data_IF_956024547990
#
_entry.id   IF_956024547990
#
_cell.length_a   1.000
_cell.length_b   1.000
_cell.length_c   1.000
_cell.angle_alpha   90.00
_cell.angle_beta   90.00
_cell.angle_gamma   90.00
#
_symmetry.space_group_name_H-M   'P 1'
#
loop_
_entity.id
_entity.type
_entity.pdbx_description
1 polymer ?
#
# COMPACT_ATOMS: atom_id res chain seq x y z
N UNK A 1 8.02 -36.63 -0.29
CA UNK A 1 9.20 -36.32 0.44
C UNK A 1 8.54 -34.73 1.64
N UNK A 2 8.39 -34.58 2.49
CA UNK A 2 7.95 -33.42 3.74
C UNK A 2 9.55 -32.05 3.44
N UNK A 3 9.13 -31.07 3.18
CA UNK A 3 10.10 -30.09 3.20
C UNK A 3 10.67 -29.27 4.87
N UNK A 4 9.55 -29.82 5.56
CA UNK A 4 9.60 -29.63 7.02
C UNK A 4 8.53 -30.00 7.58
N UNK A 5 8.51 -29.51 9.18
CA UNK A 5 7.39 -29.83 10.05
C UNK A 5 7.01 -29.01 10.85
N UNK A 6 5.72 -28.93 11.36
CA UNK A 6 5.28 -28.14 12.04
C UNK A 6 5.73 -28.28 13.82
N UNK A 7 6.57 -27.57 14.15
CA UNK A 7 7.64 -27.95 15.42
C UNK A 7 6.58 -27.72 16.87
N UNK A 8 5.83 -26.36 16.90
CA UNK A 8 4.96 -25.69 17.87
C UNK A 8 3.70 -24.97 17.38
N UNK A 9 2.64 -24.76 17.98
CA UNK A 9 1.36 -23.42 17.93
C UNK A 9 1.48 -23.52 18.85
N UNK A 10 1.27 -21.53 19.17
CA UNK A 10 1.11 -21.05 20.05
C UNK A 10 0.03 -20.07 19.95
N UNK A 11 -0.57 -20.39 20.68
CA UNK A 11 -1.77 -19.50 21.31
C UNK A 11 -1.68 -18.31 22.38
N UNK A 12 -2.50 -17.10 22.55
CA UNK A 12 -2.45 -16.46 23.89
C UNK A 12 -3.99 -15.91 24.01
N UNK A 13 -4.49 -15.59 24.96
CA UNK A 13 -5.72 -14.53 25.34
C UNK A 13 -5.49 -13.21 24.96
N UNK A 14 -4.65 -12.95 23.84
CA UNK A 14 -3.88 -11.64 24.08
C UNK A 14 -2.18 -11.21 24.18
N UNK A 15 -1.46 -10.60 23.65
CA UNK A 15 -0.13 -10.45 23.49
C UNK A 15 0.31 -11.48 23.42
N UNK A 16 1.91 -11.07 24.43
CA UNK A 16 3.15 -12.07 23.91
C UNK A 16 3.52 -12.36 25.11
N UNK A 17 4.06 -13.61 25.93
CA UNK A 17 4.37 -15.09 24.97
C UNK A 17 2.75 -15.44 24.31
N UNK A 18 2.71 -15.99 23.41
CA UNK A 18 1.78 -17.25 23.37
C UNK A 18 2.65 -18.71 23.38
N UNK A 19 1.38 -19.09 24.01
CA UNK A 19 1.79 -20.24 24.57
C UNK A 19 1.62 -21.89 24.02
N UNK A 20 2.57 -22.80 24.14
CA UNK A 20 2.14 -23.81 23.22
C UNK A 20 0.69 -24.99 24.00
N UNK A 21 0.07 -25.55 22.35
CA UNK A 21 -0.54 -26.54 22.37
C UNK A 21 -0.44 -27.12 21.80
N UNK A 22 -1.24 -28.74 21.64
CA UNK A 22 -0.64 -29.96 21.30
C UNK A 22 -1.32 -30.25 19.64
N UNK A 23 -2.66 -29.06 19.64
CA UNK A 23 -3.23 -28.63 18.34
C UNK A 23 -4.10 -28.00 18.35
N UNK A 24 -4.11 -27.15 17.38
CA UNK A 24 -5.40 -25.92 17.30
C UNK A 24 -6.20 -26.41 15.72
N UNK A 25 -7.30 -25.68 15.84
CA UNK A 25 -8.15 -25.66 14.31
C UNK A 25 -7.55 -23.89 14.00
N UNK A 26 -7.43 -23.80 12.64
CA UNK A 26 -7.07 -23.06 12.31
C UNK A 26 -8.30 -22.94 11.17
N UNK A 27 -8.67 -21.53 11.06
CA UNK A 27 -9.58 -20.87 10.05
C UNK A 27 -9.08 -19.74 9.52
N UNK A 28 -10.15 -19.30 8.41
CA UNK A 28 -9.89 -17.99 7.60
C UNK A 28 -9.38 -16.76 8.65
N UNK A 29 -10.31 -16.95 10.24
CA UNK A 29 -9.96 -15.44 11.06
C UNK A 29 -8.88 -15.92 11.76
N UNK A 30 -7.59 -16.75 11.66
CA UNK A 30 -6.64 -17.35 12.91
C UNK A 30 -6.99 -18.66 13.09
N UNK A 31 -6.02 -18.94 14.34
CA UNK A 31 -5.95 -19.70 15.05
C UNK A 31 -7.07 -20.25 16.03
N UNK A 32 -7.51 -20.84 16.54
CA UNK A 32 -8.62 -21.09 17.66
C UNK A 32 -7.93 -21.13 18.72
N UNK A 33 -8.21 -20.50 20.02
CA UNK A 33 -7.56 -19.97 20.76
C UNK A 33 -6.52 -18.65 21.23
N UNK A 34 -6.30 -18.35 19.91
CA UNK A 34 -5.40 -17.08 20.32
C UNK A 34 -6.39 -15.66 19.77
N UNK A 35 -6.46 -15.00 20.32
CA UNK A 35 -7.28 -13.94 20.33
C UNK A 35 -6.54 -12.73 20.10
N UNK A 36 -6.28 -11.93 19.06
CA UNK A 36 -5.55 -10.56 18.94
C UNK A 36 -6.52 -9.93 19.18
N UNK A 37 -5.40 -8.87 20.16
CA UNK A 37 -5.74 -7.89 20.83
C UNK A 37 -5.56 -6.88 20.28
N UNK A 38 -6.89 -6.07 19.22
CA UNK A 38 -6.83 -5.21 18.30
C UNK A 38 -6.47 -6.10 16.99
N UNK A 39 -8.06 -6.87 16.62
CA UNK A 39 -8.28 -7.21 15.43
C UNK A 39 -7.94 -6.61 14.13
N UNK A 40 -7.85 -5.22 14.28
CA UNK A 40 -8.16 -4.22 13.47
C UNK A 40 -5.94 -3.68 13.89
N UNK A 41 -4.85 -4.02 14.31
CA UNK A 41 -4.00 -3.74 14.51
C UNK A 41 -2.97 -5.03 14.12
N UNK A 42 -3.23 -6.20 14.41
CA UNK A 42 -2.79 -7.38 14.21
C UNK A 42 -3.82 -8.35 13.74
N UNK A 43 -4.09 -9.25 12.80
CA UNK A 43 -5.07 -10.34 12.20
C UNK A 43 -5.56 -9.67 10.75
N UNK A 44 -6.53 -10.49 11.25
CA UNK A 44 -7.40 -10.24 9.65
C UNK A 44 -7.29 -11.57 8.62
N UNK A 45 -8.19 -11.92 7.62
CA UNK A 45 -7.99 -13.04 6.92
C UNK A 45 -6.74 -13.29 5.96
N UNK A 46 -6.05 -11.59 5.58
CA UNK A 46 -4.62 -12.14 4.98
C UNK A 46 -3.25 -11.99 5.93
N UNK A 47 -3.50 -11.98 7.43
CA UNK A 47 -2.49 -12.21 8.21
C UNK A 47 -3.23 -13.15 9.30
N UNK A 48 -3.82 -14.29 9.40
CA UNK A 48 -5.02 -14.86 9.87
C UNK A 48 -3.82 -15.88 10.36
N UNK A 49 -2.32 -16.27 10.34
CA UNK A 49 -1.13 -17.12 10.87
C UNK A 49 -0.17 -16.55 10.48
N UNK A 50 0.51 -16.17 12.03
CA UNK A 50 2.18 -15.31 12.05
C UNK A 50 2.86 -16.82 12.27
N UNK A 51 4.02 -16.44 11.36
CA UNK A 51 4.99 -17.89 11.23
C UNK A 51 6.58 -17.37 11.66
N UNK A 52 7.11 -18.56 11.69
CA UNK A 52 8.50 -18.13 12.52
C UNK A 52 9.10 -19.62 12.12
N UNK A 53 10.51 -19.68 11.85
CA UNK A 53 11.26 -20.90 11.76
C UNK A 53 12.13 -20.81 12.73
N UNK A 54 12.14 -22.37 13.62
CA UNK A 54 12.96 -22.43 14.92
C UNK A 54 14.51 -21.82 14.53
N UNK A 55 15.08 -21.68 13.34
CA UNK A 55 16.01 -21.67 12.99
C UNK A 55 16.05 -20.36 13.21
N UNK A 56 15.29 -19.50 12.93
CA UNK A 56 15.87 -17.83 13.32
C UNK A 56 15.74 -17.78 14.67
N UNK A 57 14.77 -17.90 15.35
CA UNK A 57 15.01 -18.10 16.61
C UNK A 57 16.01 -18.58 17.31
N UNK A 58 16.77 -19.70 16.82
CA UNK A 58 17.90 -20.33 17.64
C UNK A 58 19.33 -19.12 17.00
N UNK A 59 19.32 -18.71 16.02
CA UNK A 59 20.24 -17.65 15.49
C UNK A 59 19.85 -16.69 16.20
N UNK A 60 19.10 -15.98 16.46
CA UNK A 60 18.97 -14.60 17.37
C UNK A 60 19.31 -15.05 18.97
N UNK A 61 18.87 -16.05 19.26
CA UNK A 61 18.95 -16.73 20.48
C UNK A 61 20.79 -17.03 20.89
N UNK A 62 21.10 -17.31 19.83
CA UNK A 62 22.97 -17.18 20.10
C UNK A 62 23.34 -16.43 20.42
N UNK A 63 23.07 -15.13 19.55
CA UNK A 63 23.40 -13.76 19.93
C UNK A 63 22.86 -13.14 21.31
N UNK A 64 22.34 -13.85 22.39
CA UNK A 64 22.27 -13.52 23.30
C UNK A 64 20.62 -13.25 24.11
N UNK A 65 19.91 -12.97 22.44
CA UNK A 65 18.64 -12.55 23.11
C UNK A 65 17.72 -13.62 23.72
N UNK A 66 17.00 -13.54 24.80
CA UNK A 66 16.16 -14.28 25.62
C UNK A 66 14.88 -14.66 24.46
N UNK A 67 14.82 -15.29 23.07
CA UNK A 67 13.85 -15.61 22.55
C UNK A 67 13.33 -16.72 22.15
N UNK A 68 11.98 -17.00 22.83
CA UNK A 68 11.78 -18.69 22.38
C UNK A 68 10.66 -18.49 21.19
N UNK A 69 10.05 -20.12 21.17
CA UNK A 69 8.94 -20.22 20.36
C UNK A 69 7.84 -19.83 21.38
N UNK A 70 7.09 -18.82 20.46
CA UNK A 70 6.19 -18.61 21.28
C UNK A 70 6.27 -16.74 21.51
N UNK A 71 7.48 -16.72 22.26
CA UNK A 71 7.56 -15.32 22.81
C UNK A 71 7.23 -13.85 22.18
N UNK A 72 8.03 -13.85 20.52
CA UNK A 72 7.23 -12.97 19.81
C UNK A 72 6.26 -13.39 19.27
N UNK A 73 5.24 -13.94 19.46
CA UNK A 73 3.65 -13.92 19.31
C UNK A 73 3.45 -15.00 17.47
N UNK A 74 4.79 -15.57 17.28
CA UNK A 74 3.79 -16.30 15.83
C UNK A 74 3.16 -17.35 16.23
N UNK A 75 1.87 -17.82 15.63
CA UNK A 75 0.92 -18.86 16.44
C UNK A 75 1.79 -20.46 15.79
N UNK A 76 2.61 -20.46 14.54
CA UNK A 76 2.94 -21.55 14.23
C UNK A 76 4.75 -21.48 14.20
N UNK A 77 5.18 -22.12 14.77
CA UNK A 77 6.74 -21.98 14.86
C UNK A 77 7.07 -23.43 14.06
N UNK A 78 7.84 -23.56 13.03
CA UNK A 78 8.71 -24.07 11.96
C UNK A 78 9.60 -24.47 11.96
N UNK A 79 10.02 -25.72 11.18
CA UNK A 79 11.45 -26.72 11.24
C UNK A 79 11.73 -26.98 10.20
N UNK A 80 13.03 -26.96 9.57
CA UNK A 80 13.55 -27.84 8.44
C UNK A 80 13.36 -26.58 7.20
N UNK A 81 13.11 -25.37 7.65
CA UNK A 81 13.63 -24.65 6.50
C UNK A 81 13.10 -22.81 7.07
N UNK A 82 14.09 -21.71 6.84
CA UNK A 82 13.92 -20.63 6.69
C UNK A 82 12.15 -20.31 6.22
N UNK A 83 11.60 -20.22 6.63
CA UNK A 83 9.93 -19.96 6.55
C UNK A 83 10.19 -17.85 5.47
N UNK A 84 10.99 -17.33 6.55
CA UNK A 84 11.64 -15.94 5.24
C UNK A 84 12.28 -15.77 4.30
N UNK A 85 12.52 -17.18 4.08
CA UNK A 85 13.37 -16.93 2.42
C UNK A 85 12.62 -17.12 1.56
N UNK A 86 11.06 -18.03 1.63
CA UNK A 86 10.03 -17.63 1.01
C UNK A 86 9.70 -16.76 -0.19
N UNK A 87 9.18 -16.48 -0.92
CA UNK A 87 8.76 -15.47 -1.49
C UNK A 87 7.11 -15.44 -1.11
N UNK A 88 6.28 -14.42 -0.85
CA UNK A 88 5.19 -13.64 -0.78
C UNK A 88 4.66 -14.73 -1.94
N UNK A 89 3.53 -15.66 -1.39
CA UNK A 89 2.65 -16.33 -2.21
C UNK A 89 2.69 -17.44 -2.42
N UNK A 90 3.87 -17.95 -1.81
CA UNK A 90 4.21 -19.53 -1.43
C UNK A 90 3.59 -20.13 -0.53
N UNK A 91 2.98 -21.56 -0.65
CA UNK A 91 1.84 -22.45 0.03
C UNK A 91 2.31 -23.17 0.82
N UNK A 92 2.18 -23.47 1.72
CA UNK A 92 2.48 -24.45 3.06
C UNK A 92 1.46 -25.46 3.02
N UNK A 93 1.51 -26.49 2.92
CA UNK A 93 0.85 -27.79 2.83
C UNK A 93 0.66 -28.26 4.19
N UNK A 94 -0.04 -28.09 5.55
CA UNK A 94 0.40 -28.49 6.79
C UNK A 94 -0.54 -29.81 7.17
N UNK A 95 0.40 -30.94 7.43
CA UNK A 95 -0.44 -32.03 7.64
C UNK A 95 -1.71 -32.91 6.77
N UNK A 96 -2.71 -33.31 7.50
CA UNK A 96 -3.98 -33.65 6.48
C UNK A 96 -4.53 -32.72 5.72
N UNK A 97 -4.48 -31.56 5.57
CA UNK A 97 -4.99 -30.39 4.35
C UNK A 97 -5.00 -29.17 4.77
N UNK A 98 -4.52 -28.74 6.10
CA UNK A 98 -4.45 -27.50 6.17
C UNK A 98 -3.51 -26.68 4.72
N UNK A 99 -4.33 -25.36 4.52
CA UNK A 99 -3.05 -24.72 3.56
C UNK A 99 -2.89 -23.12 3.63
N UNK A 100 -1.66 -22.83 3.51
CA UNK A 100 -1.53 -21.81 3.84
C UNK A 100 -0.66 -20.58 2.97
N UNK A 101 -0.72 -19.29 3.30
CA UNK A 101 -0.37 -19.03 1.40
C UNK A 101 0.19 -17.69 2.15
N UNK A 102 1.49 -17.47 2.58
CA UNK A 102 2.88 -16.19 2.36
C UNK A 102 2.21 -15.09 2.16
N UNK A 103 1.87 -13.88 2.53
CA UNK A 103 1.27 -12.64 2.59
C UNK A 103 1.70 -11.71 2.39
N UNK A 104 2.53 -11.20 3.95
CA UNK A 104 3.82 -10.22 3.90
C UNK A 104 4.71 -10.76 5.00
N UNK A 105 6.00 -9.83 5.02
CA UNK A 105 6.81 -10.04 6.01
C UNK A 105 5.52 -9.71 7.51
N UNK A 106 5.69 -9.59 8.36
CA UNK A 106 5.82 -9.13 9.75
C UNK A 106 6.60 -7.78 10.27
N UNK A 107 6.37 -7.04 10.19
CA UNK A 107 7.29 -5.99 10.77
C UNK A 107 7.52 -6.06 12.16
N UNK A 108 8.33 -5.70 12.98
CA UNK A 108 8.78 -5.86 14.67
C UNK A 108 8.19 -5.16 14.83
N UNK A 109 7.41 -5.08 16.69
CA UNK A 109 6.72 -3.87 17.31
C UNK A 109 7.16 -4.51 18.73
N UNK A 110 6.53 -3.16 19.05
CA UNK A 110 6.93 -2.69 20.42
C UNK A 110 6.49 -3.62 21.80
N UNK A 111 5.97 -4.14 21.18
CA UNK A 111 4.80 -5.68 22.18
C UNK A 111 6.06 -6.97 22.14
N UNK A 112 6.90 -7.12 21.63
CA UNK A 112 8.17 -8.21 21.32
C UNK A 112 9.47 -7.95 21.95
N UNK A 113 9.76 -6.50 22.32
CA UNK A 113 10.98 -6.19 23.10
C UNK A 113 11.56 -7.09 24.17
N UNK A 114 10.79 -7.89 24.92
CA UNK A 114 11.35 -8.19 25.78
C UNK A 114 11.63 -10.20 25.97
N UNK A 115 11.34 -10.34 24.10
CA UNK A 115 12.04 -10.99 23.63
C UNK A 115 13.50 -10.78 23.16
N UNK A 116 13.69 -9.92 23.55
CA UNK A 116 15.55 -8.84 22.99
C UNK A 116 16.39 -8.40 23.87
N UNK A 117 17.46 -8.87 24.38
CA UNK A 117 18.21 -8.41 25.31
C UNK A 117 18.47 -6.63 24.96
N UNK A 118 18.52 -5.59 25.52
CA UNK A 118 18.46 -4.27 25.28
C UNK A 118 17.09 -4.09 24.84
N UNK A 119 16.11 -4.41 24.84
CA UNK A 119 14.59 -4.33 24.00
C UNK A 119 15.10 -4.42 22.34
N UNK A 120 15.95 -4.83 21.82
CA UNK A 120 16.32 -4.34 20.56
C UNK A 120 15.35 -5.27 19.23
N UNK A 121 14.19 -5.39 19.72
CA UNK A 121 13.28 -6.00 18.93
C UNK A 121 13.67 -5.46 17.26
N UNK A 122 14.05 -4.16 16.82
CA UNK A 122 14.42 -4.17 15.09
C UNK A 122 14.66 -5.36 14.83
N UNK A 123 15.75 -6.05 15.34
CA UNK A 123 16.87 -7.00 15.24
C UNK A 123 16.05 -8.01 14.05
N UNK A 124 14.63 -8.49 14.18
CA UNK A 124 14.09 -9.17 13.36
C UNK A 124 13.21 -8.63 11.90
N UNK A 125 13.83 -7.06 12.00
CA UNK A 125 13.36 -6.49 10.90
C UNK A 125 14.01 -7.22 9.49
N UNK A 126 13.23 -7.64 8.07
CA UNK A 126 13.77 -7.56 7.18
C UNK A 126 14.43 -7.37 6.47
N UNK A 127 14.86 -5.90 6.66
CA UNK A 127 15.50 -4.83 6.11
C UNK A 127 16.81 -5.05 6.28
N UNK A 128 17.01 -5.67 7.53
CA UNK A 128 18.64 -6.03 8.00
C UNK A 128 18.75 -7.06 8.38
N UNK A 129 17.53 -8.27 8.59
CA UNK A 129 17.76 -9.53 8.73
C UNK A 129 16.78 -10.27 7.72
N UNK A 130 17.29 -10.43 6.37
CA UNK A 130 15.59 -11.10 5.51
C UNK A 130 15.26 -12.75 6.32
N UNK A 131 16.19 -13.40 6.52
CA UNK A 131 16.37 -14.93 7.15
C UNK A 131 15.29 -15.23 8.29
N UNK A 132 15.24 -13.73 9.07
CA UNK A 132 15.13 -14.08 10.53
C UNK A 132 13.43 -12.74 10.82
N UNK A 133 12.92 -12.46 9.71
CA UNK A 133 11.79 -11.83 10.22
C UNK A 133 10.71 -13.00 10.14
N UNK A 134 9.48 -13.15 11.14
CA UNK A 134 8.23 -13.53 11.54
C UNK A 134 7.54 -13.51 9.81
N UNK A 135 6.44 -14.33 9.28
CA UNK A 135 5.73 -14.08 8.04
C UNK A 135 4.45 -13.94 8.79
N UNK A 136 3.63 -13.62 7.84
CA UNK A 136 2.02 -13.75 8.16
C UNK A 136 1.87 -14.68 6.44
N UNK A 137 0.34 -15.32 7.14
CA UNK A 137 -0.16 -16.04 6.12
C UNK A 137 -1.82 -16.21 5.80
N UNK A 138 -2.20 -16.21 4.87
CA UNK A 138 -3.61 -16.29 4.58
C UNK A 138 -3.94 -17.96 4.23
N UNK A 139 -4.95 -18.08 5.20
CA UNK A 139 -5.82 -19.33 5.32
C UNK A 139 -6.53 -19.54 3.93
N UNK A 140 -5.84 -20.35 2.77
CA UNK A 140 -6.46 -21.13 1.66
C UNK A 140 -7.26 -22.31 1.73
N UNK A 141 -6.85 -23.49 2.90
CA UNK A 141 -7.77 -24.47 2.99
C UNK A 141 -7.84 -24.40 4.68
N UNK A 142 -9.13 -24.46 5.76
CA UNK A 142 -8.53 -24.24 6.95
C UNK A 142 -8.59 -25.80 7.32
N UNK A 143 -8.83 -26.29 8.64
CA UNK A 143 -8.02 -27.10 9.39
C UNK A 143 -7.54 -27.11 10.54
N UNK A 144 -7.09 -28.84 10.81
CA UNK A 144 -7.19 -28.96 12.15
C UNK A 144 -5.18 -29.24 12.16
N UNK A 145 -4.34 -28.71 12.60
CA UNK A 145 -2.91 -28.81 12.66
C UNK A 145 -2.37 -29.62 13.59
N UNK A 146 -1.45 -30.22 14.24
CA UNK A 146 -1.28 -30.59 14.99
C UNK A 146 0.63 -30.47 15.41
N UNK A 147 0.90 -30.61 16.46
CA UNK A 147 2.74 -30.49 16.75
C UNK A 147 3.13 -31.66 15.50
N UNK A 148 4.33 -31.70 15.66
CA UNK A 148 4.52 -32.52 14.25
C UNK A 148 4.18 -32.92 12.90
N UNK A 149 3.46 -32.18 12.38
CA UNK A 149 2.36 -32.32 11.03
C UNK A 149 3.76 -31.79 10.32
N UNK A 150 3.56 -33.06 9.39
CA UNK A 150 4.58 -32.42 8.04
C UNK A 150 4.44 -31.15 7.42
N UNK A 151 4.93 -30.59 6.82
CA UNK A 151 4.78 -29.31 6.24
C UNK A 151 5.73 -29.80 4.66
N UNK A 152 4.45 -29.16 3.44
CA UNK A 152 5.56 -29.37 2.00
C UNK A 152 4.93 -27.63 1.78
N UNK A 153 6.29 -27.36 1.15
CA UNK A 153 6.47 -25.97 0.42
C UNK A 153 6.21 -25.70 -1.36
N UNK A 154 5.28 -25.12 -1.53
CA UNK A 154 5.11 -25.09 -2.85
C UNK A 154 5.31 -23.16 -3.39
N UNK A 155 6.50 -23.05 -4.75
CA UNK A 155 6.01 -21.64 -5.24
C UNK A 155 4.53 -21.16 -5.40
N UNK A 156 4.85 -20.03 -5.53
CA UNK A 156 3.41 -19.09 -5.74
C UNK A 156 3.06 -19.84 -6.74
N UNK A 157 1.87 -19.69 -6.99
CA UNK A 157 1.14 -20.40 -8.48
C UNK A 157 1.71 -19.38 -9.81
N UNK A 158 1.76 -19.71 -10.41
CA UNK A 158 2.73 -18.39 -12.02
C UNK A 158 1.64 -17.63 -11.87
N UNK A 159 1.82 -16.28 -11.55
CA UNK A 159 1.15 -14.90 -11.86
C UNK A 159 0.75 -14.42 -10.69
N UNK A 160 0.50 -15.31 -9.52
CA UNK A 160 -0.07 -14.69 -7.89
C UNK A 160 0.87 -14.04 -7.34
N UNK A 161 2.61 -14.48 -7.18
CA UNK A 161 3.43 -13.63 -6.44
C UNK A 161 3.34 -11.97 -7.31
N UNK A 162 4.01 -12.42 -8.75
CA UNK A 162 4.24 -11.43 -9.44
C UNK A 162 3.42 -10.24 -9.51
N UNK A 163 1.74 -10.84 -9.34
CA UNK A 163 0.93 -9.94 -9.04
C UNK A 163 0.80 -9.30 -8.07
N UNK A 164 1.17 -9.74 -6.81
CA UNK A 164 1.17 -9.06 -5.29
C UNK A 164 2.53 -8.35 -5.55
N UNK A 165 3.35 -8.54 -5.77
CA UNK A 165 4.58 -7.82 -5.96
C UNK A 165 4.43 -5.98 -6.74
N UNK A 166 3.41 -6.59 -8.03
CA UNK A 166 3.36 -5.34 -8.71
C UNK A 166 2.39 -4.85 -8.05
N UNK A 167 1.00 -5.05 -7.13
CA UNK A 167 0.35 -4.40 -6.40
C UNK A 167 0.83 -3.79 -4.85
N UNK A 168 1.63 -4.73 -4.18
CA UNK A 168 2.64 -3.85 -3.13
C UNK A 168 3.24 -2.45 -3.94
N UNK A 169 4.00 -2.64 -5.03
CA UNK A 169 5.01 -1.61 -5.35
C UNK A 169 4.51 -0.55 -5.60
N UNK A 170 3.31 -0.64 -6.62
CA UNK A 170 2.11 0.61 -6.79
C UNK A 170 1.81 1.23 -5.68
N UNK A 171 1.27 0.00 -4.83
CA UNK A 171 0.46 0.80 -3.40
C UNK A 171 1.91 1.71 -2.84
N UNK A 172 2.94 1.30 -2.62
CA UNK A 172 4.13 2.07 -2.08
C UNK A 172 3.86 3.05 -2.64
N UNK A 173 3.97 3.27 -3.99
CA UNK A 173 3.88 4.48 -4.81
C UNK A 173 3.42 5.45 -5.09
N UNK A 174 1.94 5.15 -4.84
CA UNK A 174 1.09 5.97 -4.52
C UNK A 174 0.72 6.61 -2.98
N UNK A 175 1.27 6.04 -1.70
CA UNK A 175 1.64 6.00 -1.02
C UNK A 175 2.45 7.09 -0.55
N UNK A 176 4.07 7.05 -1.08
CA UNK A 176 4.94 8.07 -1.03
C UNK A 176 4.38 9.35 -1.67
N UNK A 177 3.63 8.97 -3.09
CA UNK A 177 3.38 10.49 -3.53
C UNK A 177 2.19 11.28 -2.88
N UNK A 178 0.89 10.15 -1.73
CA UNK A 178 0.44 11.64 -1.46
C UNK A 178 0.93 11.61 0.00
N UNK A 179 1.52 11.14 0.67
CA UNK A 179 2.65 11.71 1.47
C UNK A 179 3.59 13.17 0.91
N UNK A 180 4.01 13.34 0.35
CA UNK A 180 4.66 14.56 -0.71
C UNK A 180 3.80 15.60 -0.62
N UNK A 181 2.54 14.93 -1.31
CA UNK A 181 1.47 15.49 -1.34
C UNK A 181 0.93 16.67 -0.26
N UNK A 182 0.74 16.00 0.63
CA UNK A 182 -0.27 16.03 1.77
C UNK A 182 1.24 16.68 3.25
N UNK A 183 2.11 16.60 3.41
CA UNK A 183 3.35 17.33 3.13
C UNK A 183 3.93 18.97 2.66
N UNK A 184 3.63 18.24 1.47
CA UNK A 184 3.43 20.04 0.92
C UNK A 184 2.62 21.11 1.14
N UNK A 185 1.25 20.41 1.45
CA UNK A 185 0.10 21.36 1.66
C UNK A 185 0.14 21.66 3.17
N UNK A 186 1.00 20.69 4.16
CA UNK A 186 0.88 20.69 5.57
C UNK A 186 2.43 22.29 6.18
N UNK A 187 3.86 21.96 4.81
CA UNK A 187 4.16 23.17 4.74
C UNK A 187 4.34 24.31 3.97
N UNK A 188 2.96 24.70 3.42
CA UNK A 188 2.44 25.84 2.65
C UNK A 188 1.32 26.00 3.38
N UNK A 189 1.31 25.83 4.82
CA UNK A 189 0.25 26.23 5.91
C UNK A 189 -1.18 25.83 6.14
N UNK A 190 -1.08 24.92 5.46
CA UNK A 190 -2.50 24.18 5.36
C UNK A 190 -2.63 23.39 6.70
N UNK A 191 -3.79 23.36 7.87
CA UNK A 191 -4.05 22.35 9.19
C UNK A 191 -4.12 21.07 8.30
N UNK A 192 -2.81 20.21 8.14
CA UNK A 192 -3.44 18.76 7.78
C UNK A 192 -2.60 17.95 8.55
N UNK A 193 -3.17 17.09 9.41
CA UNK A 193 -2.56 15.90 10.11
C UNK A 193 -2.33 14.54 9.33
N UNK A 194 -1.24 14.63 9.30
CA UNK A 194 -0.51 13.51 8.91
C UNK A 194 -0.26 11.25 9.75
N UNK A 195 -0.91 10.88 9.10
CA UNK A 195 -0.47 9.50 9.41
C UNK A 195 0.50 8.66 8.52
N UNK A 196 1.26 8.21 9.08
CA UNK A 196 2.20 7.42 8.31
C UNK A 196 3.34 6.33 9.35
N UNK A 197 2.37 5.38 9.22
CA UNK A 197 3.34 4.23 10.19
C UNK A 197 4.28 3.38 8.82
N UNK A 198 4.33 3.74 7.67
CA UNK A 198 5.62 2.63 6.97
C UNK A 198 4.48 1.71 6.22
N UNK A 199 3.17 1.34 6.78
CA UNK A 199 2.55 0.40 5.86
C UNK A 199 1.14 1.27 5.17
N UNK A 200 0.46 2.19 6.12
CA UNK A 200 -0.42 2.97 5.38
C UNK A 200 0.07 4.17 5.45
N UNK A 201 -0.88 5.40 4.82
CA UNK A 201 -1.25 6.70 5.18
C UNK A 201 -2.50 7.26 5.02
N UNK A 202 -2.65 8.22 5.81
CA UNK A 202 -3.90 8.64 6.01
C UNK A 202 -3.62 10.60 6.27
N UNK A 203 -4.14 11.41 5.65
CA UNK A 203 -4.23 12.47 6.09
C UNK A 203 -5.81 13.21 6.37
N UNK A 204 -6.12 14.11 7.47
CA UNK A 204 -7.11 14.84 7.69
C UNK A 204 -7.21 16.23 8.18
N UNK A 205 -7.68 16.96 7.32
CA UNK A 205 -7.72 18.45 6.91
C UNK A 205 -9.24 18.91 7.25
N UNK A 206 -9.66 19.44 8.56
CA UNK A 206 -10.69 19.89 8.49
C UNK A 206 -11.62 21.09 7.83
N UNK A 207 -10.43 22.02 6.98
CA UNK A 207 -10.62 22.89 6.45
C UNK A 207 -10.62 22.82 5.13
N UNK A 208 -10.18 21.53 4.68
CA UNK A 208 -10.29 21.46 3.44
C UNK A 208 -10.81 19.86 2.80
N UNK A 209 -12.45 20.09 3.12
CA UNK A 209 -13.57 18.67 2.62
C UNK A 209 -13.01 18.31 1.45
N UNK A 210 -13.27 16.87 1.27
CA UNK A 210 -12.99 15.91 0.58
C UNK A 210 -11.83 15.12 0.40
N UNK A 211 -11.93 13.99 -0.82
CA UNK A 211 -11.04 13.11 -0.84
C UNK A 211 -9.21 13.44 -1.36
N UNK A 212 -9.06 14.18 -1.49
CA UNK A 212 -7.65 15.04 -2.22
C UNK A 212 -6.83 14.94 -0.39
N UNK A 213 -7.49 15.69 0.37
CA UNK A 213 -6.81 16.34 1.78
C UNK A 213 -7.75 15.20 3.01
N UNK A 214 -7.87 14.38 2.83
CA UNK A 214 -9.05 13.50 3.80
C UNK A 214 -9.04 12.25 3.30
N UNK A 215 -8.24 11.35 2.47
CA UNK A 215 -8.00 10.00 2.42
C UNK A 215 -7.14 9.16 2.91
N UNK A 216 -7.62 7.69 3.18
CA UNK A 216 -6.49 6.73 3.76
C UNK A 216 -5.94 5.92 2.41
N UNK A 217 -4.75 5.38 2.24
CA UNK A 217 -4.30 4.15 1.21
C UNK A 217 -3.22 3.34 1.99
N UNK A 218 -2.77 3.04 1.10
CA UNK A 218 -1.60 1.66 1.48
C UNK A 218 -2.31 0.24 2.18
N UNK A 219 -3.89 0.48 2.08
CA UNK A 219 -4.24 -1.03 2.39
C UNK A 219 -3.83 -2.51 1.73
N UNK A 220 -3.44 -2.33 1.10
CA UNK A 220 -3.18 -3.89 0.53
C UNK A 220 -2.40 -4.52 1.41
N UNK A 221 -3.49 -5.71 1.70
CA UNK A 221 -2.74 -6.57 3.02
C UNK A 221 -2.59 -6.32 4.18
N UNK A 222 -3.40 -4.88 4.34
CA UNK A 222 -3.48 -4.26 5.32
C UNK A 222 -4.57 -3.75 6.25
N UNK A 223 -5.86 -4.81 5.67
CA UNK A 223 -7.39 -4.60 6.52
C UNK A 223 -7.33 -3.54 7.62
N UNK A 224 -6.58 -4.12 8.16
CA UNK A 224 -7.19 -3.87 10.50
C UNK A 224 -6.52 -3.05 10.60
N UNK A 225 -5.61 -2.39 9.84
CA UNK A 225 -5.17 -1.05 9.73
C UNK A 225 -6.16 0.57 9.05
N UNK A 226 -7.37 -0.45 8.75
CA UNK A 226 -8.29 0.76 8.65
C UNK A 226 -9.14 1.56 9.48
N UNK A 227 -8.99 1.05 10.72
CA UNK A 227 -9.67 1.55 12.07
C UNK A 227 -8.91 2.34 12.52
N UNK A 228 -7.77 2.49 12.40
CA UNK A 228 -6.59 3.15 12.60
C UNK A 228 -6.74 4.98 11.47
N UNK A 229 -6.90 4.66 10.76
CA UNK A 229 -7.24 5.61 9.77
C UNK A 229 -9.09 6.10 9.90
N UNK A 230 -9.22 5.24 10.37
CA UNK A 230 -10.90 5.86 11.02
C UNK A 230 -11.20 6.44 12.14
N UNK A 231 -10.12 6.18 12.92
CA UNK A 231 -9.65 6.79 14.56
C UNK A 231 -9.55 8.14 14.37
N UNK A 232 -8.13 7.99 13.22
CA UNK A 232 -7.39 9.07 12.21
C UNK A 232 -8.69 10.25 11.89
N UNK A 233 -9.66 10.04 11.33
CA UNK A 233 -10.67 10.77 10.78
C UNK A 233 -11.62 11.56 11.73
N UNK A 234 -12.30 10.06 12.52
CA UNK A 234 -12.81 10.80 13.94
C UNK A 234 -12.31 11.71 14.83
N UNK A 235 -11.13 11.56 15.41
CA UNK A 235 -9.83 12.27 16.01
C UNK A 235 -10.24 13.63 15.64
N UNK A 236 -10.04 14.02 14.44
CA UNK A 236 -10.09 15.23 13.79
C UNK A 236 -11.24 15.61 13.03
N UNK A 237 -12.03 14.90 13.08
CA UNK A 237 -14.08 15.64 13.04
C UNK A 237 -14.23 15.49 11.10
N UNK A 238 -13.53 14.78 10.68
CA UNK A 238 -13.42 15.00 9.44
C UNK A 238 -14.19 13.53 8.49
N UNK A 239 -14.88 14.00 7.61
CA UNK A 239 -15.60 12.97 6.94
C UNK A 239 -13.91 11.93 6.03
N UNK A 240 -13.40 10.80 6.10
CA UNK A 240 -12.47 10.05 5.76
C UNK A 240 -12.94 9.37 4.34
N UNK A 241 -12.13 9.06 3.38
CA UNK A 241 -11.98 8.45 2.33
C UNK A 241 -11.25 7.52 2.64
N UNK A 242 -11.42 6.01 2.57
CA UNK A 242 -10.86 4.54 2.93
C UNK A 242 -10.51 4.04 1.74
N UNK A 243 -8.82 4.19 0.92
CA UNK A 243 -9.49 2.71 -0.42
C UNK A 243 -8.72 2.02 0.14
N UNK A 244 -10.25 0.83 -0.50
CA UNK A 244 -9.95 -0.53 0.31
C UNK A 244 -10.18 -1.34 -0.79
N UNK A 245 -9.25 -2.73 -0.86
CA UNK A 245 -10.04 -3.37 -2.22
C UNK A 245 -11.55 -4.01 -2.06
N UNK A 246 -11.77 -5.02 -0.82
CA UNK A 246 -12.88 -5.03 -0.07
C UNK A 246 -13.38 -4.29 1.06
N UNK A 247 -15.05 -4.59 1.27
CA UNK A 247 -15.69 -3.35 2.40
C UNK A 247 -14.92 -3.45 3.72
N UNK A 248 -14.67 -2.37 4.00
CA UNK A 248 -13.51 -2.30 5.44
C UNK A 248 -14.02 -2.50 6.52
N UNK A 249 -15.98 -2.73 6.62
CA UNK A 249 -16.48 -2.58 7.48
C UNK A 249 -17.97 -3.16 7.21
N UNK A 250 -18.85 -3.55 8.12
CA UNK A 250 -20.21 -3.96 8.09
C UNK A 250 -20.98 -3.08 7.45
N UNK A 251 -21.68 -3.03 6.66
CA UNK A 251 -22.24 -1.56 6.17
C UNK A 251 -21.37 -0.58 5.35
N UNK A 252 -20.05 -0.99 5.13
CA UNK A 252 -19.08 0.40 4.15
C UNK A 252 -20.11 0.51 2.82
N UNK A 253 -20.46 1.24 2.62
CA UNK A 253 -21.15 1.83 1.60
C UNK A 253 -19.55 2.71 0.09
N UNK A 254 -18.97 2.47 -0.44
CA UNK A 254 -18.78 2.35 -2.06
C UNK A 254 -19.13 3.58 -2.16
N UNK A 255 -18.66 5.03 -2.19
CA UNK A 255 -18.82 5.76 -2.91
C UNK A 255 -18.13 6.23 -4.15
N UNK A 256 -16.91 5.86 -4.53
CA UNK A 256 -16.30 5.75 -5.92
C UNK A 256 -15.93 4.46 -6.17
N UNK A 257 -16.04 3.74 -7.67
CA UNK A 257 -15.05 2.70 -7.69
C UNK A 257 -13.75 3.13 -8.35
N UNK A 258 -12.63 2.78 -8.53
CA UNK A 258 -11.38 2.78 -9.02
C UNK A 258 -10.48 1.85 -9.51
N UNK A 259 -10.52 1.70 -11.19
CA UNK A 259 -9.81 0.74 -11.50
C UNK A 259 -8.05 0.87 -11.27
N UNK A 260 -7.18 0.23 -10.98
CA UNK A 260 -5.84 0.52 -10.86
C UNK A 260 -4.77 -0.03 -12.02
N UNK A 261 -4.12 0.90 -12.65
CA UNK A 261 -3.83 0.58 -14.09
C UNK A 261 -2.22 0.53 -13.66
N UNK A 262 -1.63 -0.37 -14.61
CA UNK A 262 0.23 -0.69 -14.58
C UNK A 262 0.27 -0.86 -16.37
N UNK A 263 1.39 -0.10 -16.70
CA UNK A 263 2.31 -0.56 -18.19
C UNK A 263 3.79 -0.30 -17.72
N UNK A 264 4.28 -0.76 -18.75
CA UNK A 264 5.95 -0.66 -19.09
C UNK A 264 6.10 0.73 -19.54
N UNK A 265 6.68 1.19 -19.14
CA UNK A 265 6.96 3.17 -19.32
C UNK A 265 7.35 2.98 -20.62
N UNK A 266 8.75 2.29 -21.34
CA UNK A 266 8.76 2.15 -22.17
C UNK A 266 7.68 1.74 -23.82
N UNK A 267 6.95 1.31 -23.02
CA UNK A 267 5.86 0.73 -24.07
C UNK A 267 4.87 1.97 -24.60
N UNK A 268 5.11 2.95 -23.82
CA UNK A 268 4.44 4.10 -23.65
C UNK A 268 4.61 5.06 -24.41
N UNK A 269 6.43 5.10 -24.98
CA UNK A 269 6.97 6.09 -25.62
C UNK A 269 6.87 5.54 -27.23
N UNK A 270 5.97 6.67 -27.47
CA UNK A 270 5.85 6.44 -29.09
C UNK A 270 5.46 7.45 -30.16
N UNK A 271 4.82 8.84 -29.61
CA UNK A 271 4.02 9.48 -30.58
C UNK A 271 4.87 10.86 -30.07
N UNK A 272 4.93 11.81 -30.94
CA UNK A 272 5.09 13.10 -30.94
C UNK A 272 3.51 14.13 -30.28
N UNK A 273 3.76 14.92 -29.85
CA UNK A 273 2.73 15.79 -29.22
C UNK A 273 1.88 16.21 -30.89
N UNK A 274 0.51 16.40 -30.41
CA UNK A 274 -0.28 16.92 -31.31
C UNK A 274 0.36 18.35 -32.13
N UNK A 275 0.03 18.61 -33.38
CA UNK A 275 0.88 19.87 -34.12
C UNK A 275 0.35 21.17 -32.90
N UNK A 276 0.95 21.97 -32.82
CA UNK A 276 1.35 23.48 -32.11
C UNK A 276 1.11 23.15 -30.85
N UNK A 277 1.58 21.97 -29.87
CA UNK A 277 1.40 21.57 -28.74
C UNK A 277 2.90 21.43 -28.60
N UNK A 278 3.13 22.01 -27.13
CA UNK A 278 4.41 21.87 -26.79
C UNK A 278 4.51 21.37 -25.04
N UNK A 279 4.97 19.80 -25.01
CA UNK A 279 4.86 19.51 -23.35
C UNK A 279 6.12 20.03 -22.80
N UNK A 280 5.97 20.35 -21.46
CA UNK A 280 7.13 20.60 -20.60
C UNK A 280 7.47 20.30 -19.09
N UNK A 281 8.56 19.57 -18.97
CA UNK A 281 8.51 19.60 -17.75
C UNK A 281 8.96 21.22 -16.89
N UNK A 282 8.22 21.41 -15.85
CA UNK A 282 8.35 22.16 -14.81
C UNK A 282 9.56 22.31 -13.98
N UNK A 283 10.58 23.23 -14.15
CA UNK A 283 11.60 23.38 -13.16
C UNK A 283 11.19 23.53 -11.89
N UNK A 284 12.04 23.59 -10.71
CA UNK A 284 11.90 23.91 -9.57
C UNK A 284 11.05 24.62 -8.76
N UNK A 285 11.80 26.14 -9.62
CA UNK A 285 11.06 27.46 -9.10
C UNK A 285 9.96 27.47 -10.09
N UNK A 286 9.53 27.23 -11.04
CA UNK A 286 8.23 27.84 -11.69
C UNK A 286 7.02 27.14 -10.87
N UNK A 287 6.18 27.84 -10.47
CA UNK A 287 5.29 27.83 -9.69
C UNK A 287 4.19 28.23 -10.18
N UNK A 288 2.74 27.43 -10.25
CA UNK A 288 1.68 28.39 -10.78
C UNK A 288 1.29 27.44 -11.94
N UNK A 289 1.77 27.85 -12.97
CA UNK A 289 1.39 26.85 -14.10
C UNK A 289 0.24 25.73 -13.95
N UNK A 290 1.22 24.68 -13.45
CA UNK A 290 0.53 23.57 -12.61
C UNK A 290 -0.80 23.55 -12.16
N UNK A 291 -1.07 24.29 -10.42
CA UNK A 291 -1.68 24.84 -9.59
C UNK A 291 -3.16 25.20 -10.81
N UNK A 292 -2.42 26.13 -11.47
CA UNK A 292 -3.51 27.32 -12.56
C UNK A 292 -4.65 26.24 -13.41
N UNK A 293 -3.99 25.57 -13.81
CA UNK A 293 -4.49 24.32 -15.12
C UNK A 293 -5.93 22.92 -13.79
N UNK A 294 -5.00 22.80 -12.85
CA UNK A 294 -5.80 22.05 -11.87
C UNK A 294 -7.19 22.80 -11.49
N UNK A 295 -7.00 23.94 -11.18
CA UNK A 295 -8.08 24.95 -10.47
C UNK A 295 -8.89 25.07 -11.59
N UNK A 296 -8.60 25.61 -13.22
CA UNK A 296 -9.43 25.83 -14.00
C UNK A 296 -10.21 25.10 -14.70
N UNK A 297 -9.30 23.90 -14.39
CA UNK A 297 -10.14 22.56 -14.93
C UNK A 297 -11.06 21.92 -14.00
N UNK A 298 -11.07 22.12 -12.58
CA UNK A 298 -12.00 21.79 -11.79
C UNK A 298 -12.87 22.66 -11.12
N UNK A 299 -14.22 21.86 -10.96
CA UNK A 299 -14.85 22.93 -9.97
C UNK A 299 -14.42 23.10 -8.55
N UNK A 300 -13.92 24.00 -8.20
CA UNK A 300 -13.28 23.69 -6.91
C UNK A 300 -13.86 24.69 -6.01
N UNK A 301 -13.99 24.32 -4.55
CA UNK A 301 -14.47 25.53 -3.72
C UNK A 301 -13.09 26.19 -3.32
N UNK A 302 -13.22 27.31 -3.36
CA UNK A 302 -12.12 28.57 -3.30
C UNK A 302 -10.90 28.53 -2.07
N UNK A 303 -10.99 27.50 -1.10
CA UNK A 303 -10.61 27.48 -0.27
C UNK A 303 -9.76 25.71 -0.45
N UNK A 304 -10.45 25.31 -1.76
CA UNK A 304 -9.93 24.15 -1.98
C UNK A 304 -8.68 23.98 -2.91
N UNK A 305 -9.32 25.41 -4.39
CA UNK A 305 -8.70 26.13 -5.10
C UNK A 305 -7.30 26.23 -4.73
N UNK A 306 -7.13 27.48 -3.14
CA UNK A 306 -6.51 28.33 -2.83
C UNK A 306 -5.17 26.63 -2.11
N UNK A 307 -5.71 26.18 -1.38
CA UNK A 307 -4.64 25.19 -1.35
C UNK A 307 -3.90 24.17 -1.88
N UNK A 308 -4.62 24.09 -3.33
CA UNK A 308 -4.17 23.21 -4.81
C UNK A 308 -2.55 24.70 -5.24
N UNK A 309 -2.94 25.61 -4.99
CA UNK A 309 -2.08 26.89 -5.48
C UNK A 309 -0.72 27.03 -4.54
N UNK A 310 -1.28 27.05 -3.33
CA UNK A 310 -0.25 27.06 -1.90
C UNK A 310 0.77 26.16 -1.79
N UNK A 311 0.26 24.89 -1.98
CA UNK A 311 1.28 23.73 -1.89
C UNK A 311 2.02 23.41 -3.06
N UNK A 312 1.93 23.91 -4.76
CA UNK A 312 2.56 23.75 -5.37
C UNK A 312 3.93 24.06 -5.01
N UNK A 313 4.13 25.00 -4.37
CA UNK A 313 5.66 25.57 -4.64
C UNK A 313 6.92 25.11 -3.84
N UNK A 314 6.19 23.87 -2.43
CA UNK A 314 6.21 23.20 -1.79
C UNK A 314 6.56 21.70 -2.54
N UNK A 315 5.88 21.47 -3.08
CA UNK A 315 5.65 20.19 -3.97
C UNK A 315 6.90 20.27 -5.22
N UNK A 316 7.35 21.45 -5.81
CA UNK A 316 8.21 21.06 -7.04
C UNK A 316 9.30 21.02 -6.47
N UNK A 317 9.84 21.19 -4.96
CA UNK A 317 10.95 20.91 -4.39
C UNK A 317 11.05 19.24 -3.82
N UNK A 318 10.08 18.77 -3.92
CA UNK A 318 10.03 16.87 -3.19
C UNK A 318 11.15 16.62 -4.53
N UNK A 319 11.81 15.54 -4.42
CA UNK A 319 12.62 15.00 -5.11
C UNK A 319 12.75 14.51 -5.95
N UNK A 320 11.78 13.59 -5.74
CA UNK A 320 10.88 12.69 -6.70
C UNK A 320 9.76 13.23 -7.33
N UNK A 321 9.22 14.17 -7.18
CA UNK A 321 7.70 14.63 -7.93
C UNK A 321 8.18 15.46 -9.10
N UNK A 322 7.52 15.50 -10.20
CA UNK A 322 7.98 15.39 -11.54
C UNK A 322 6.55 16.42 -11.82
N UNK A 323 6.72 17.36 -12.10
CA UNK A 323 5.35 18.18 -12.57
C UNK A 323 5.20 18.43 -14.09
N UNK A 324 4.35 18.26 -15.22
CA UNK A 324 4.32 18.68 -16.79
C UNK A 324 3.20 19.28 -16.81
N UNK A 325 3.32 20.83 -18.06
CA UNK A 325 2.16 21.24 -18.33
C UNK A 325 2.02 20.92 -20.08
N UNK A 326 1.35 20.91 -20.94
CA UNK A 326 1.07 21.05 -22.26
C UNK A 326 0.54 22.61 -22.54
N UNK A 327 1.20 23.00 -23.46
CA UNK A 327 1.09 24.63 -23.83
C UNK A 327 0.59 24.40 -25.00
N UNK A 328 -0.62 25.70 -25.68
CA UNK A 328 -1.08 25.84 -26.99
C UNK A 328 -0.94 27.34 -27.17
N UNK A 329 0.06 27.31 -27.86
CA UNK A 329 0.04 29.03 -28.43
C UNK A 329 1.37 29.94 -27.18
N UNK A 330 2.02 28.69 -26.17
CA UNK A 330 2.38 29.55 -24.93
C UNK A 330 1.43 29.52 -23.59
N UNK A 331 0.33 28.91 -23.95
CA UNK A 331 -0.50 28.95 -22.44
C UNK A 331 -0.26 27.66 -22.09
N UNK A 332 -0.80 27.56 -20.80
CA UNK A 332 -0.66 26.38 -19.88
C UNK A 332 -2.56 25.62 -19.96
N UNK A 333 -2.41 24.55 -21.20
CA UNK A 333 -4.17 24.22 -21.26
C UNK A 333 -4.29 22.45 -20.59
N UNK A 334 -3.10 21.79 -20.39
CA UNK A 334 -3.39 20.74 -19.56
C UNK A 334 -1.99 20.40 -18.60
N UNK A 335 -2.05 19.93 -17.56
CA UNK A 335 -1.27 19.30 -16.78
C UNK A 335 -1.33 18.10 -16.39
N UNK A 336 -0.11 17.40 -15.28
CA UNK A 336 -0.17 16.26 -14.98
C UNK A 336 0.80 16.17 -14.40
N UNK A 337 1.41 15.16 -13.58
CA UNK A 337 2.26 14.83 -12.24
C UNK A 337 2.89 13.23 -12.45
N UNK A 338 4.20 13.18 -11.97
CA UNK A 338 4.53 11.73 -11.98
C UNK A 338 4.90 11.89 -10.88
N UNK A 339 5.98 10.71 -9.97
CA UNK A 339 5.82 10.48 -9.08
C UNK A 339 6.96 9.10 -8.80
N UNK A 340 8.39 9.28 -8.74
CA UNK A 340 8.89 8.02 -8.98
C UNK A 340 9.58 6.99 -7.85
N UNK A 341 9.09 6.21 -7.81
CA UNK A 341 9.88 5.55 -5.79
C UNK A 341 9.55 4.26 -6.25
N UNK A 342 10.69 3.47 -5.75
CA UNK A 342 10.70 2.01 -6.19
C UNK A 342 10.89 1.27 -7.59
N UNK A 343 11.42 1.92 -8.50
CA UNK A 343 11.38 1.49 -9.75
C UNK A 343 9.85 1.76 -10.45
N UNK A 344 8.83 2.28 -9.66
CA UNK A 344 7.40 3.15 -10.17
C UNK A 344 7.39 4.82 -10.32
N UNK A 345 6.44 4.43 -11.70
CA UNK A 345 6.33 5.83 -11.49
C UNK A 345 4.82 5.73 -11.32
N UNK A 346 4.36 6.63 -10.48
CA UNK A 346 2.80 7.39 -10.32
C UNK A 346 2.80 8.27 -10.62
N UNK A 347 1.29 8.27 -11.70
CA UNK A 347 0.60 9.33 -12.24
C UNK A 347 -0.18 9.96 -11.61
N UNK A 348 -0.59 11.19 -10.86
CA UNK A 348 -1.44 12.02 -10.69
C UNK A 348 -1.52 13.06 -11.41
N UNK A 349 -2.61 14.01 -10.72
CA UNK A 349 -3.17 15.42 -10.97
C UNK A 349 -3.20 15.73 -12.69
N UNK A 350 -3.59 14.71 -13.18
CA UNK A 350 -4.02 14.91 -15.19
C UNK A 350 -5.52 15.59 -15.24
N UNK A 351 -5.20 16.92 -15.73
CA UNK A 351 -6.35 17.90 -16.08
C UNK A 351 -6.36 17.87 -17.04
N UNK A 352 -7.06 18.35 -17.90
CA UNK A 352 -7.09 19.28 -19.73
C UNK A 352 -8.02 20.53 -19.41
N UNK A 353 -8.05 21.19 -19.65
CA UNK A 353 -9.04 22.47 -19.80
C UNK A 353 -10.31 22.42 -20.71
N UNK A 354 -11.12 22.32 -19.96
CA UNK A 354 -12.41 22.05 -20.78
C UNK A 354 -12.55 22.34 -22.43
N UNK A 355 -12.17 23.40 -23.14
CA UNK A 355 -12.14 23.86 -24.55
C UNK A 355 -11.19 23.69 -25.24
N UNK A 356 -10.06 22.68 -24.42
CA UNK A 356 -8.99 21.58 -25.07
C UNK A 356 -9.26 20.15 -24.59
N UNK A 357 -10.28 19.74 -24.38
CA UNK A 357 -10.54 17.94 -24.86
C UNK A 357 -11.20 18.04 -25.97
N UNK A 358 -10.42 16.42 -25.77
CA UNK A 358 -10.75 15.86 -27.09
C UNK A 358 -9.41 16.46 -28.32
N UNK A 359 -8.45 16.95 -27.85
CA UNK A 359 -7.05 17.34 -28.49
C UNK A 359 -5.86 16.59 -28.53
N UNK A 360 -5.85 14.84 -28.25
CA UNK A 360 -4.80 14.58 -27.67
C UNK A 360 -4.15 14.60 -26.42
N UNK A 361 -4.25 16.20 -25.82
CA UNK A 361 -3.53 16.61 -24.93
C UNK A 361 -3.09 15.61 -23.52
N UNK A 362 -4.19 14.65 -23.22
CA UNK A 362 -4.20 14.27 -21.85
C UNK A 362 -3.18 12.72 -22.19
N UNK A 363 -3.46 12.31 -23.44
CA UNK A 363 -2.18 11.29 -24.12
C UNK A 363 -0.78 12.03 -24.25
N UNK A 364 -0.47 12.96 -24.55
CA UNK A 364 0.65 13.58 -24.85
C UNK A 364 1.26 13.72 -23.62
N UNK A 365 0.65 14.25 -22.30
CA UNK A 365 1.21 14.72 -20.69
C UNK A 365 1.26 13.15 -20.44
N UNK A 366 0.69 12.14 -20.18
CA UNK A 366 0.79 10.76 -20.10
C UNK A 366 2.28 10.06 -20.60
N UNK A 367 2.53 10.37 -21.83
CA UNK A 367 3.76 9.81 -22.76
C UNK A 367 4.98 10.45 -22.02
N UNK A 368 4.61 11.68 -22.13
CA UNK A 368 5.57 12.77 -21.57
C UNK A 368 6.18 12.32 -20.19
N UNK A 369 5.35 12.14 -19.45
CA UNK A 369 5.85 11.61 -18.03
C UNK A 369 6.07 9.80 -17.62
N UNK A 370 5.95 9.22 -18.95
CA UNK A 370 6.02 8.08 -18.82
C UNK A 370 7.49 7.80 -19.21
N UNK A 371 7.97 8.75 -20.08
CA UNK A 371 9.26 8.78 -20.98
C UNK A 371 10.52 9.43 -19.48
N UNK A 372 9.71 10.27 -18.88
CA UNK A 372 10.51 10.58 -17.66
C UNK A 372 10.77 9.31 -16.48
N UNK A 373 9.84 8.46 -16.59
CA UNK A 373 9.28 7.59 -15.54
C UNK A 373 10.72 6.27 -16.14
N UNK A 374 10.70 6.22 -17.33
CA UNK A 374 12.17 5.46 -17.96
C UNK A 374 13.22 6.04 -17.52
N UNK A 375 13.36 7.17 -17.89
CA UNK A 375 14.88 7.60 -17.88
C UNK A 375 15.00 7.52 -16.54
N UNK A 376 14.09 7.63 -15.62
CA UNK A 376 14.30 7.57 -13.73
C UNK A 376 14.93 6.09 -13.41
N UNK A 377 14.70 5.18 -14.61
CA UNK A 377 14.61 3.79 -14.10
C UNK A 377 13.55 2.66 -13.25
N UNK A 378 12.22 3.85 -14.13
CA UNK A 378 11.11 2.70 -13.69
C UNK A 378 10.61 1.69 -14.71
N UNK A 379 10.31 0.75 -14.33
CA UNK A 379 10.20 -0.37 -15.12
C UNK A 379 8.88 -0.72 -14.78
N UNK A 380 7.62 0.23 -14.22
CA UNK A 380 6.34 0.93 -14.48
C UNK A 380 5.97 1.82 -14.06
N UNK A 381 4.58 1.74 -14.71
CA UNK A 381 4.05 3.24 -14.44
C UNK A 381 2.27 2.93 -14.43
N UNK A 382 2.39 3.41 -13.47
CA UNK A 382 0.89 3.31 -12.09
C UNK A 382 -0.11 4.54 -12.12
N UNK A 383 -1.30 4.10 -12.27
CA UNK A 383 -2.23 5.00 -12.26
C UNK A 383 -3.76 4.55 -11.36
N UNK A 384 -4.31 5.50 -10.69
CA UNK A 384 -5.68 4.96 -10.19
C UNK A 384 -6.60 6.18 -11.36
N UNK A 385 -7.88 5.38 -11.18
CA UNK A 385 -8.82 6.41 -12.18
C UNK A 385 -10.18 5.66 -11.79
N UNK A 386 -11.17 7.11 -11.91
CA UNK A 386 -12.84 6.58 -11.79
C UNK A 386 -13.04 5.68 -12.83
N UNK A 387 -13.98 4.27 -12.51
CA UNK A 387 -13.87 3.18 -13.30
C UNK A 387 -15.15 3.80 -14.32
N UNK A 388 -14.94 3.54 -15.78
CA UNK A 388 -15.37 3.70 -17.03
C UNK A 388 -15.38 5.62 -16.78
N UNK A 389 -14.40 6.09 -16.37
CA UNK A 389 -14.18 7.52 -16.86
C UNK A 389 -13.79 7.68 -18.14
N UNK A 390 -13.97 9.05 -18.40
CA UNK A 390 -12.53 9.20 -19.29
C UNK A 390 -11.11 9.24 -19.27
N UNK A 391 -10.52 9.40 -17.82
CA UNK A 391 -9.33 8.64 -17.76
C UNK A 391 -9.17 7.25 -18.07
N UNK A 392 -10.03 6.51 -17.29
CA UNK A 392 -9.73 5.11 -17.66
C UNK A 392 -9.99 4.89 -19.33
N UNK A 393 -10.45 5.16 -20.19
CA UNK A 393 -10.20 4.69 -21.53
C UNK A 393 -9.36 5.06 -22.38
N UNK A 394 -8.90 6.56 -21.51
CA UNK A 394 -7.22 7.22 -22.20
C UNK A 394 -6.43 6.35 -21.53
N UNK A 395 -6.11 5.84 -20.56
CA UNK A 395 -5.14 5.05 -20.10
C UNK A 395 -5.22 3.52 -20.82
N UNK A 396 -6.46 3.21 -21.09
CA UNK A 396 -6.68 1.75 -21.50
C UNK A 396 -6.18 2.01 -22.87
N UNK A 397 -6.41 2.67 -23.94
CA UNK A 397 -5.91 3.01 -25.18
C UNK A 397 -4.45 3.19 -25.56
N UNK A 398 -4.21 3.46 -24.39
CA UNK A 398 -2.64 4.14 -23.86
C UNK A 398 -1.86 2.81 -23.94
N UNK A 399 -2.49 1.75 -23.86
CA UNK A 399 -1.63 0.03 -23.44
C UNK A 399 -1.27 -0.51 -21.70
N UNK A 400 -2.29 0.54 -20.94
CA UNK A 400 -2.44 0.50 -19.49
C UNK A 400 -2.88 -0.50 -19.25
N UNK A 401 -2.80 -2.09 -18.38
CA UNK A 401 -3.71 -3.09 -18.00
C UNK A 401 -4.32 -2.92 -16.56
N UNK A 402 -5.29 -3.29 -16.56
CA UNK A 402 -6.16 -3.00 -15.60
C UNK A 402 -5.32 -4.12 -14.82
N UNK A 403 -5.12 -3.99 -13.76
CA UNK A 403 -4.78 -4.96 -12.44
C UNK A 403 -5.61 -5.24 -11.30
N UNK A 404 -6.19 -4.35 -11.10
CA UNK A 404 -6.95 -4.14 -9.65
C UNK A 404 -7.90 -3.65 -9.73
N UNK A 405 -9.15 -3.55 -9.33
CA UNK A 405 -10.19 -2.73 -8.75
C UNK A 405 -10.29 -2.45 -7.24
N UNK A 406 -10.41 -1.11 -6.59
CA UNK A 406 -10.68 -0.33 -5.44
C UNK A 406 -11.99 -0.03 -5.12
N UNK A 407 -12.11 -0.11 -4.35
CA UNK A 407 -13.50 1.07 -3.90
C UNK A 407 -13.15 2.45 -2.72
N UNK A 408 -13.10 2.96 -2.67
CA UNK A 408 -13.61 3.88 -1.69
C UNK A 408 -14.48 4.58 -0.81
N UNK A 409 -14.18 4.34 0.47
CA UNK A 409 -15.14 3.89 1.12
C UNK A 409 -15.30 5.26 1.99
N UNK A 410 -16.32 5.55 2.23
CA UNK A 410 -17.08 7.24 3.16
C UNK A 410 -17.15 6.33 4.34
N UNK A 411 -16.39 7.31 5.37
CA UNK A 411 -16.75 7.23 6.86
C UNK A 411 -16.65 8.74 7.65
N UNK A 412 -17.70 9.04 8.14
CA UNK A 412 -17.89 10.01 8.99
C UNK A 412 -17.40 10.10 10.54
N UNK A 413 -17.39 11.19 11.54
CA UNK A 413 -17.27 11.21 12.53
C UNK A 413 -18.59 10.35 13.53
N UNK A 414 -19.52 9.84 12.96
CA UNK A 414 -20.61 9.74 13.79
C UNK A 414 -21.03 8.13 13.20
N UNK A 415 -20.30 7.54 11.89
CA UNK A 415 -20.69 6.46 11.63
C UNK A 415 -20.07 5.13 12.44
N UNK A 416 -19.80 5.39 13.47
CA UNK A 416 -19.43 3.99 14.61
C UNK A 416 -20.32 4.33 16.14
N UNK A 417 -21.41 4.92 15.96
CA UNK A 417 -21.72 4.90 18.00
C UNK A 417 -22.70 3.77 17.78
#
# INVERSE_FOLDING_TARGET
MSDGRLLQINVSDGGVPKLPVPAARVTSDGVEGDRQRGVTVHGGPHRAVSILGIEAIQRVAAEGHPIEPGSTGENLTTEGFDVSALAVGSRLAIGAGVVLELSSVANPCRTIRDSFADQRFGRLGAKAHPLDSRMYARVIRPGTVRAGDPIRVSPPEDGSAVLLSLAERLDQAERVSALAFWHAAREAGQEISILDDGGIAASAAPQLPGQAFNSAIGFAHLPNLVDRAVEHFTAHGVTGFVMADEPPWRGAVADTTLARWAANPDELVGEPPPDGVVIRELGRQEVGPWSAVIVAASDLPPNIAQAWIDLEGHLARAGHHHRFVAEVGGEPVATGSVHTHGGVGWLRAGSVLPEFRGRDLQRAIITARADLAHRAGCDIIGASTVEGGASARNVERLGFEQIATRRNYQTTPTTRA
#
